data_IF_548623816230
#
_entry.id   IF_548623816230
#
_cell.length_a   1.000
_cell.length_b   1.000
_cell.length_c   1.000
_cell.angle_alpha   90.00
_cell.angle_beta   90.00
_cell.angle_gamma   90.00
#
_symmetry.space_group_name_H-M   'P 1'
#
loop_
_entity.id
_entity.type
_entity.pdbx_description
1 polymer ?
#
# COMPACT_ATOMS: atom_id res chain seq x y z
N UNK A 1 -64.21 30.87 3.58
CA UNK A 1 -63.55 29.34 3.61
C UNK A 1 -62.11 29.04 3.84
N UNK A 2 -61.92 28.06 4.82
CA UNK A 2 -60.66 27.52 5.72
C UNK A 2 -59.51 28.18 5.73
N UNK A 3 -59.90 28.33 7.08
CA UNK A 3 -58.58 28.00 8.12
C UNK A 3 -57.54 27.35 8.20
N UNK A 4 -56.07 27.08 8.41
CA UNK A 4 -55.55 26.52 9.40
C UNK A 4 -54.74 26.66 9.49
N UNK A 5 -54.43 26.24 10.91
CA UNK A 5 -53.26 26.91 11.94
C UNK A 5 -52.67 25.56 12.52
N UNK A 6 -51.15 25.30 12.35
CA UNK A 6 -50.82 24.65 13.32
C UNK A 6 -48.87 25.10 13.26
N UNK A 7 -48.42 25.84 14.05
CA UNK A 7 -48.49 25.69 15.82
C UNK A 7 -46.94 24.60 15.70
N UNK A 8 -46.02 25.14 16.30
CA UNK A 8 -45.11 24.01 17.25
C UNK A 8 -43.48 24.62 16.93
N UNK A 9 -42.63 25.33 17.34
CA UNK A 9 -42.12 25.29 18.89
C UNK A 9 -40.72 24.36 17.74
N UNK A 10 -39.09 24.68 18.50
CA UNK A 10 -38.25 25.94 18.92
C UNK A 10 -37.19 26.36 18.42
N UNK A 11 -36.35 26.99 18.72
CA UNK A 11 -35.19 27.43 19.54
C UNK A 11 -33.91 26.89 19.24
N UNK A 12 -32.80 26.72 18.68
CA UNK A 12 -31.75 28.16 19.55
C UNK A 12 -30.70 28.31 18.23
N UNK A 13 -30.55 29.20 17.56
CA UNK A 13 -28.89 30.27 18.43
C UNK A 13 -27.80 29.12 18.50
N UNK A 14 -26.61 29.31 17.93
CA UNK A 14 -25.87 30.22 18.13
C UNK A 14 -24.70 30.12 17.29
N UNK A 15 -23.49 30.29 16.04
CA UNK A 15 -22.20 30.18 16.27
C UNK A 15 -21.20 29.20 16.16
N UNK A 16 -20.28 28.56 16.04
CA UNK A 16 -19.21 29.44 15.77
C UNK A 16 -17.80 28.65 15.24
N UNK A 17 -16.92 28.38 14.56
CA UNK A 17 -15.54 28.83 13.91
C UNK A 17 -15.47 27.11 13.85
N UNK A 18 -14.03 26.75 12.83
CA UNK A 18 -12.90 26.13 12.88
C UNK A 18 -12.79 24.63 11.86
N UNK A 19 -11.91 25.23 10.91
CA UNK A 19 -11.26 24.49 10.10
C UNK A 19 -10.24 23.48 10.65
N UNK A 20 -9.83 22.50 9.64
CA UNK A 20 -8.94 21.16 9.93
C UNK A 20 -9.56 20.35 11.08
N UNK A 21 -10.25 19.04 10.26
CA UNK A 21 -10.04 17.64 10.73
C UNK A 21 -9.32 16.26 9.38
N UNK A 22 -8.25 16.39 9.10
CA UNK A 22 -7.27 15.25 8.86
C UNK A 22 -8.12 13.65 8.56
N UNK A 23 -8.70 13.64 7.39
CA UNK A 23 -8.53 12.48 7.24
C UNK A 23 -7.73 11.40 7.29
N UNK A 24 -7.46 11.06 8.57
CA UNK A 24 -6.70 9.92 8.80
C UNK A 24 -7.24 8.46 7.61
N UNK A 25 -5.81 8.57 6.62
CA UNK A 25 -6.04 7.66 5.61
C UNK A 25 -5.76 6.47 6.08
N UNK A 26 -6.56 5.38 6.49
CA UNK A 26 -6.69 4.24 6.82
C UNK A 26 -5.75 3.40 5.40
N UNK A 27 -4.67 2.70 5.62
CA UNK A 27 -4.10 2.02 4.33
C UNK A 27 -4.54 0.88 3.97
N UNK A 28 -5.96 1.74 3.22
CA UNK A 28 -7.14 0.39 1.79
C UNK A 28 -6.04 -0.03 1.32
N UNK A 29 -5.53 -1.18 1.13
CA UNK A 29 -4.86 -2.40 -0.17
C UNK A 29 -5.74 -1.74 -1.31
N UNK A 30 -5.53 -0.69 -1.89
CA UNK A 30 -5.79 0.52 -3.16
C UNK A 30 -5.69 -0.79 -4.43
N UNK A 31 -6.28 -1.81 -4.56
CA UNK A 31 -6.71 -2.45 -5.79
C UNK A 31 -6.81 -1.35 -7.17
N UNK A 32 -5.68 -1.32 -7.43
CA UNK A 32 -5.49 -0.20 -8.24
C UNK A 32 -5.25 -0.94 -9.87
N UNK A 33 -6.45 -1.16 -10.65
CA UNK A 33 -5.96 -2.06 -11.91
C UNK A 33 -5.63 -1.22 -12.94
N UNK A 34 -4.83 -1.86 -13.64
CA UNK A 34 -4.10 -1.34 -14.91
C UNK A 34 -4.74 -1.97 -16.40
N UNK A 35 -4.93 -0.82 -16.81
CA UNK A 35 -5.29 -1.03 -18.27
C UNK A 35 -4.23 -1.37 -19.00
N UNK A 36 -4.38 -2.58 -20.07
CA UNK A 36 -3.09 -2.85 -20.96
C UNK A 36 -2.63 -1.93 -22.18
N UNK A 37 -1.62 -1.33 -21.30
CA UNK A 37 -1.10 -0.58 -22.98
C UNK A 37 -0.34 -1.27 -23.57
N UNK A 38 -0.46 -0.99 -24.84
CA UNK A 38 -0.06 -1.94 -26.36
C UNK A 38 0.25 -3.70 -25.85
N UNK A 39 -0.91 -3.82 -25.38
CA UNK A 39 -1.60 -5.40 -25.91
C UNK A 39 -0.39 -6.85 -25.13
N UNK A 40 -0.02 -6.51 -24.15
CA UNK A 40 0.81 -7.16 -23.53
C UNK A 40 1.03 -7.83 -21.92
N UNK A 41 0.69 -8.81 -21.66
CA UNK A 41 1.50 -8.90 -20.29
C UNK A 41 2.26 -8.73 -19.51
N UNK A 42 2.64 -7.72 -18.50
CA UNK A 42 3.66 -7.05 -17.95
C UNK A 42 4.74 -7.74 -17.45
N UNK A 43 6.00 -7.26 -18.03
CA UNK A 43 7.10 -7.78 -17.66
C UNK A 43 8.16 -7.47 -16.60
N UNK A 44 8.97 -7.50 -16.04
CA UNK A 44 9.84 -7.28 -15.52
C UNK A 44 10.87 -6.11 -16.47
N UNK A 45 11.10 -5.00 -15.66
CA UNK A 45 11.57 -4.16 -16.45
C UNK A 45 10.77 -3.02 -17.34
N UNK A 46 9.56 -3.15 -17.77
CA UNK A 46 8.40 -2.27 -18.21
C UNK A 46 7.92 -1.11 -17.35
N UNK A 47 8.34 0.11 -17.84
CA UNK A 47 7.88 1.40 -17.03
C UNK A 47 6.27 1.34 -17.17
N UNK A 48 5.71 2.25 -16.05
CA UNK A 48 4.35 2.62 -16.09
C UNK A 48 4.26 3.43 -15.61
N UNK A 49 2.74 3.92 -14.56
CA UNK A 49 2.15 5.34 -14.22
C UNK A 49 0.91 5.46 -14.50
N UNK A 50 0.43 6.24 -13.78
CA UNK A 50 -0.66 6.35 -13.29
C UNK A 50 -1.11 7.00 -14.92
N UNK A 51 -3.08 6.36 -15.13
CA UNK A 51 -3.56 6.07 -16.65
C UNK A 51 -4.48 7.45 -16.37
N UNK A 52 -3.94 8.80 -16.74
CA UNK A 52 -5.06 9.70 -17.29
C UNK A 52 -6.40 9.90 -17.31
N UNK A 53 -6.39 8.21 -17.98
CA UNK A 53 -7.69 8.05 -18.19
C UNK A 53 -8.89 7.18 -17.53
N UNK A 54 -8.34 6.82 -16.51
CA UNK A 54 -8.67 5.73 -15.53
C UNK A 54 -7.85 6.32 -14.09
N UNK A 55 -8.33 7.87 -13.59
CA UNK A 55 -7.66 8.15 -12.53
C UNK A 55 -9.02 7.88 -11.25
N UNK A 56 -8.79 7.54 -9.91
CA UNK A 56 -7.18 7.62 -9.36
C UNK A 56 -6.14 6.20 -9.45
N UNK A 57 -7.19 5.19 -9.83
CA UNK A 57 -6.85 3.77 -9.62
C UNK A 57 -6.17 3.31 -10.53
N UNK A 58 -6.02 3.44 -11.64
CA UNK A 58 -5.44 2.99 -12.99
C UNK A 58 -4.21 3.15 -13.39
N UNK A 59 -3.33 2.46 -13.71
CA UNK A 59 -2.19 2.47 -14.49
C UNK A 59 -2.37 1.61 -15.35
N UNK A 60 -0.94 1.90 -16.43
CA UNK A 60 -1.05 1.54 -17.40
C UNK A 60 0.63 2.13 -18.39
N UNK A 61 1.19 0.96 -18.79
CA UNK A 61 2.65 1.03 -19.20
C UNK A 61 2.99 1.93 -19.68
N UNK A 62 4.16 2.52 -20.18
CA UNK A 62 5.01 3.71 -20.92
C UNK A 62 6.09 3.55 -21.41
N UNK A 63 7.01 4.01 -22.00
CA UNK A 63 7.82 4.00 -22.64
C UNK A 63 8.81 4.58 -21.22
N UNK A 64 10.26 4.30 -20.85
CA UNK A 64 10.56 4.60 -19.66
C UNK A 64 11.09 5.70 -19.56
N UNK A 65 11.60 6.62 -20.72
CA UNK A 65 11.50 7.90 -21.05
C UNK A 65 10.65 8.55 -20.79
N UNK A 66 9.47 8.27 -21.00
CA UNK A 66 8.20 8.96 -21.18
C UNK A 66 7.94 10.22 -19.79
N UNK A 67 7.12 11.25 -19.99
CA UNK A 67 6.64 11.82 -18.97
C UNK A 67 5.74 11.54 -17.93
N UNK A 68 5.23 10.18 -18.50
CA UNK A 68 4.05 9.43 -17.55
C UNK A 68 4.36 8.65 -17.16
N UNK A 69 5.54 7.92 -17.46
CA UNK A 69 6.12 6.80 -16.62
C UNK A 69 6.81 7.65 -15.07
N UNK A 70 5.88 6.78 -14.12
CA UNK A 70 6.30 6.79 -12.69
C UNK A 70 7.38 5.69 -11.82
N UNK A 71 6.86 4.72 -12.47
CA UNK A 71 7.91 3.62 -11.87
C UNK A 71 8.40 2.22 -12.86
N UNK A 72 8.84 1.46 -12.31
CA UNK A 72 9.65 0.47 -13.09
C UNK A 72 9.37 -0.80 -12.73
N UNK A 73 8.84 -1.82 -13.19
CA UNK A 73 8.40 -3.09 -12.39
C UNK A 73 9.96 -3.56 -12.41
N UNK A 74 9.95 -4.45 -11.12
CA UNK A 74 11.22 -5.09 -10.78
C UNK A 74 10.69 -6.59 -10.82
N UNK A 75 9.28 -6.97 -10.56
CA UNK A 75 8.85 -8.17 -10.65
C UNK A 75 7.35 -8.26 -11.04
N UNK A 76 7.00 -9.41 -11.50
CA UNK A 76 5.81 -9.21 -11.81
C UNK A 76 4.92 -10.58 -11.23
N UNK A 77 4.47 -10.98 -10.40
CA UNK A 77 3.68 -12.07 -9.85
C UNK A 77 2.79 -12.28 -10.05
N UNK A 78 1.92 -13.78 -10.41
CA UNK A 78 0.91 -14.02 -10.57
C UNK A 78 -0.22 -13.66 -9.81
N UNK A 79 -1.55 -13.37 -9.96
CA UNK A 79 -2.40 -13.14 -9.24
C UNK A 79 -2.63 -13.94 -8.46
N UNK A 80 -2.48 -14.10 -7.36
CA UNK A 80 -2.85 -14.87 -5.87
C UNK A 80 -4.62 -14.54 -5.76
N UNK A 81 -5.45 -15.86 -5.91
CA UNK A 81 -7.11 -15.65 -5.28
C UNK A 81 -7.25 -14.93 -3.84
N UNK A 82 -6.16 -14.95 -2.97
CA UNK A 82 -5.93 -13.59 -2.06
C UNK A 82 -4.57 -12.42 -2.62
N UNK A 83 -5.22 -11.53 -2.84
CA UNK A 83 -4.71 -9.89 -3.10
C UNK A 83 -3.77 -9.90 -2.29
N UNK A 84 -3.34 -9.81 -1.50
CA UNK A 84 -2.55 -9.96 -0.12
C UNK A 84 -0.87 -10.85 -0.37
N UNK A 85 -1.22 -11.69 -0.24
CA UNK A 85 -0.16 -13.15 -0.45
C UNK A 85 1.10 -12.59 -1.35
N UNK A 86 1.16 -11.61 -2.44
CA UNK A 86 2.00 -11.05 -2.87
C UNK A 86 3.28 -10.79 -2.22
N UNK A 87 4.48 -10.85 -1.96
CA UNK A 87 5.84 -10.74 -1.45
C UNK A 87 6.69 -9.94 -2.43
N UNK A 88 6.76 -9.20 -2.49
CA UNK A 88 7.28 -8.42 -3.32
C UNK A 88 8.83 -8.53 -3.37
N UNK A 89 9.42 -7.99 -3.73
CA UNK A 89 11.27 -8.34 -3.02
C UNK A 89 11.74 -7.31 -2.75
N UNK A 90 12.74 -6.60 -1.92
CA UNK A 90 13.07 -6.11 -1.34
C UNK A 90 13.27 -4.66 -2.16
N UNK A 91 13.17 -3.37 -2.16
CA UNK A 91 13.05 -1.91 -2.81
C UNK A 91 11.96 -1.83 -3.65
N UNK A 92 10.72 -2.37 -3.47
CA UNK A 92 9.54 -2.28 -4.41
C UNK A 92 8.76 -1.08 -3.38
N UNK A 93 8.86 -0.17 -4.25
CA UNK A 93 8.17 0.70 -4.11
C UNK A 93 6.15 1.34 -4.01
N UNK A 94 5.89 0.33 -4.70
CA UNK A 94 4.49 0.44 -4.67
C UNK A 94 3.80 -1.19 -5.18
N UNK A 95 2.76 -1.42 -5.32
CA UNK A 95 2.09 -2.56 -5.53
C UNK A 95 0.92 -2.88 -6.30
N UNK A 96 1.05 -2.89 -7.53
CA UNK A 96 -0.10 -2.45 -8.24
C UNK A 96 -0.80 -3.92 -8.82
N UNK A 97 -2.08 -4.20 -8.60
CA UNK A 97 -3.02 -5.58 -9.13
C UNK A 97 -3.53 -4.88 -10.14
N UNK A 98 -2.75 -5.92 -11.25
CA UNK A 98 -3.63 -5.68 -12.77
C UNK A 98 -4.36 -6.80 -12.63
N UNK A 99 -6.09 -6.24 -13.31
CA UNK A 99 -7.16 -6.50 -13.47
C UNK A 99 -7.79 -6.92 -14.38
N UNK A 100 -8.02 -7.85 -15.71
CA UNK A 100 -8.93 -7.79 -16.78
C UNK A 100 -10.36 -7.51 -16.27
N UNK A 101 -10.74 -6.61 -16.86
CA UNK A 101 -12.12 -6.41 -16.75
C UNK A 101 -12.88 -6.59 -17.74
N UNK A 102 -13.90 -7.89 -18.01
CA UNK A 102 -14.76 -7.92 -19.25
C UNK A 102 -15.78 -7.50 -18.69
N UNK A 103 -16.17 -6.27 -19.78
CA UNK A 103 -17.22 -5.72 -20.25
C UNK A 103 -17.39 -3.95 -20.40
N UNK A 104 -18.30 -3.62 -20.38
CA UNK A 104 -17.82 -1.92 -20.70
C UNK A 104 -18.44 -1.10 -19.74
N UNK A 105 -18.80 -1.75 -18.55
CA UNK A 105 -19.85 -1.12 -17.51
C UNK A 105 -19.32 -1.40 -15.71
N UNK A 106 -18.08 -2.12 -15.57
CA UNK A 106 -18.17 -2.32 -14.41
C UNK A 106 -16.68 -1.54 -13.73
N UNK A 107 -16.63 -0.09 -13.46
CA UNK A 107 -15.90 0.36 -12.38
C UNK A 107 -15.81 -0.49 -11.14
N UNK A 108 -14.95 -1.39 -10.73
CA UNK A 108 -14.07 -1.89 -10.29
C UNK A 108 -14.72 -3.20 -10.09
N UNK A 109 -14.80 -4.08 -11.03
CA UNK A 109 -14.87 -6.03 -10.83
C UNK A 109 -13.69 -6.78 -12.05
N UNK A 110 -12.22 -6.26 -12.16
CA UNK A 110 -11.83 -6.99 -12.78
C UNK A 110 -11.49 -7.88 -11.87
N UNK A 111 -10.89 -9.14 -13.16
CA UNK A 111 -10.51 -10.67 -12.57
C UNK A 111 -8.83 -10.05 -12.32
N UNK A 112 -8.07 -10.06 -10.91
CA UNK A 112 -7.02 -9.70 -10.78
C UNK A 112 -5.98 -10.93 -11.51
N UNK A 113 -5.09 -10.68 -12.45
CA UNK A 113 -4.40 -11.14 -13.37
C UNK A 113 -2.55 -11.80 -12.83
N UNK A 114 -2.28 -10.46 -12.61
CA UNK A 114 -1.01 -10.53 -12.09
C UNK A 114 -0.55 -9.25 -11.02
N UNK A 115 0.08 -9.07 -10.24
CA UNK A 115 0.50 -7.88 -9.16
C UNK A 115 1.80 -7.74 -9.95
N UNK A 116 2.26 -6.22 -9.90
CA UNK A 116 3.48 -5.50 -10.54
C UNK A 116 3.95 -4.74 -9.09
N UNK A 117 5.22 -5.36 -8.64
CA UNK A 117 6.11 -4.91 -7.81
C UNK A 117 7.03 -3.39 -8.18
N UNK A 118 6.59 -2.34 -8.04
CA UNK A 118 7.18 -1.13 -8.93
C UNK A 118 7.83 -1.30 -7.91
N UNK A 119 9.06 -0.36 -8.81
CA UNK A 119 10.27 0.65 -7.94
C UNK A 119 9.99 2.53 -8.80
N UNK A 120 9.37 3.36 -8.07
CA UNK A 120 9.75 4.59 -8.43
C UNK A 120 10.92 4.42 -9.40
N UNK A 121 10.65 5.84 -10.21
CA UNK A 121 11.74 6.30 -11.18
C UNK A 121 12.45 7.68 -10.49
N UNK A 122 11.99 7.92 -9.80
CA UNK A 122 12.10 9.50 -8.99
C UNK A 122 11.85 9.35 -7.51
N UNK A 123 12.78 10.33 -6.50
CA UNK A 123 12.39 10.08 -5.25
C UNK A 123 12.74 9.51 -4.25
N UNK A 124 11.99 9.78 -3.22
CA UNK A 124 12.32 8.60 -1.97
C UNK A 124 11.68 7.48 -2.35
N UNK A 125 11.74 6.69 -1.58
CA UNK A 125 12.06 5.16 -2.34
C UNK A 125 11.31 4.41 -1.00
N UNK A 126 9.65 4.30 -0.72
CA UNK A 126 9.42 3.79 0.19
C UNK A 126 9.67 2.41 0.23
N UNK A 127 10.26 1.28 -0.14
CA UNK A 127 10.78 -0.01 -0.29
C UNK A 127 12.03 -0.08 0.24
N UNK A 128 13.11 1.38 0.26
CA UNK A 128 14.27 1.31 0.74
C UNK A 128 14.34 1.22 2.34
N UNK A 129 15.17 -0.02 2.48
CA UNK A 129 16.00 0.17 3.79
C UNK A 129 15.59 1.07 5.07
N UNK A 130 14.81 0.94 6.04
CA UNK A 130 14.37 1.98 6.88
C UNK A 130 14.49 3.27 6.46
N UNK A 131 13.56 3.61 4.54
CA UNK A 131 13.08 4.82 4.31
C UNK A 131 11.38 4.97 5.24
N UNK A 132 10.70 3.86 5.69
CA UNK A 132 9.29 3.49 6.45
C UNK A 132 8.39 3.69 4.82
N UNK A 133 6.75 3.26 5.62
CA UNK A 133 5.83 3.75 3.95
C UNK A 133 5.81 2.24 2.92
N UNK A 134 6.99 1.59 2.80
CA UNK A 134 6.48 0.46 2.02
C UNK A 134 6.06 -0.81 2.74
N UNK A 135 6.31 -1.68 1.92
CA UNK A 135 6.34 -3.34 2.15
C UNK A 135 7.56 -3.74 3.38
N UNK A 136 7.12 -4.11 4.61
CA UNK A 136 8.18 -3.90 5.30
C UNK A 136 9.49 -5.22 4.72
N UNK A 137 10.62 -4.94 5.08
CA UNK A 137 11.43 -5.56 4.51
C UNK A 137 13.08 -5.77 6.09
N UNK A 138 13.50 -6.22 5.69
CA UNK A 138 15.17 -6.62 6.46
C UNK A 138 15.85 -4.99 6.61
N UNK A 139 16.38 -4.47 7.76
CA UNK A 139 16.81 -3.26 7.80
C UNK A 139 15.87 -1.90 8.25
N UNK A 140 14.77 -2.10 8.07
CA UNK A 140 13.13 -1.69 8.27
C UNK A 140 13.78 -0.99 9.60
N UNK A 141 12.89 -0.08 10.25
CA UNK A 141 12.42 -0.21 11.74
C UNK A 141 10.92 -0.17 11.70
N UNK A 142 10.49 -0.64 13.33
CA UNK A 142 9.95 -1.10 13.54
C UNK A 142 9.56 -0.27 14.89
N UNK A 143 8.14 -0.16 15.39
CA UNK A 143 8.01 0.34 16.78
C UNK A 143 7.39 -0.83 17.64
N UNK A 144 7.60 -1.14 18.57
CA UNK A 144 7.40 -2.11 19.92
C UNK A 144 6.28 -2.51 19.17
N UNK A 145 5.34 -1.92 18.82
CA UNK A 145 4.09 -2.75 17.96
C UNK A 145 3.82 -3.46 16.66
N UNK A 146 5.23 -3.63 16.60
CA UNK A 146 5.62 -4.30 14.72
C UNK A 146 5.09 -2.99 14.12
N UNK A 147 4.21 -1.53 14.21
CA UNK A 147 4.52 -0.66 13.25
C UNK A 147 5.63 0.00 12.39
N UNK A 148 6.04 -0.13 11.30
CA UNK A 148 6.97 0.42 10.71
C UNK A 148 6.93 1.50 10.46
N UNK A 149 8.32 1.74 10.95
CA UNK A 149 8.35 3.57 10.92
C UNK A 149 9.70 3.95 10.36
N UNK A 150 9.71 5.14 9.62
CA UNK A 150 11.45 5.22 9.16
C UNK A 150 12.37 5.58 9.72
N UNK A 151 13.37 4.78 9.83
CA UNK A 151 14.52 4.45 10.81
C UNK A 151 15.28 5.88 11.04
N UNK A 152 15.24 6.87 10.60
CA UNK A 152 15.29 8.25 10.93
C UNK A 152 14.76 9.17 11.24
N UNK A 153 13.47 9.18 11.69
CA UNK A 153 12.44 9.80 12.42
C UNK A 153 11.54 8.84 13.28
N UNK A 154 11.92 7.46 13.75
CA UNK A 154 10.94 6.61 14.75
C UNK A 154 11.85 7.12 16.22
N UNK A 155 12.63 7.45 16.44
CA UNK A 155 13.41 7.77 17.48
C UNK A 155 13.20 7.15 18.46
N UNK A 156 14.16 7.13 20.02
CA UNK A 156 13.77 6.20 21.07
C UNK A 156 12.96 4.68 21.00
N UNK A 157 13.11 3.82 20.80
CA UNK A 157 12.26 2.88 21.09
C UNK A 157 12.04 1.73 19.77
N UNK A 158 12.42 2.45 19.05
CA UNK A 158 12.72 1.27 17.54
C UNK A 158 12.87 -0.25 17.77
N UNK A 159 13.04 -0.64 16.73
CA UNK A 159 13.68 -1.72 16.52
C UNK A 159 13.94 -2.07 15.14
N UNK A 160 15.49 -2.35 14.75
CA UNK A 160 15.69 -2.57 13.35
C UNK A 160 15.36 -4.35 12.79
N UNK A 161 14.66 -4.24 12.28
CA UNK A 161 14.44 -5.70 11.55
C UNK A 161 15.52 -6.33 10.92
N UNK A 162 15.75 -7.38 11.63
CA UNK A 162 16.94 -7.98 11.49
C UNK A 162 16.67 -9.63 10.27
N UNK A 163 15.15 -10.00 10.13
CA UNK A 163 14.69 -10.75 9.41
C UNK A 163 13.18 -11.05 9.68
N UNK A 164 12.69 -11.30 8.95
CA UNK A 164 11.08 -11.95 8.73
C UNK A 164 10.77 -13.41 8.36
N UNK A 165 10.35 -13.81 9.57
CA UNK A 165 10.22 -15.06 9.18
C UNK A 165 8.78 -15.87 9.85
N UNK A 166 9.03 -17.60 9.39
CA UNK A 166 8.24 -17.90 9.88
C UNK A 166 8.60 -18.67 11.17
N UNK A 167 7.79 -18.39 12.74
CA UNK A 167 8.08 -18.82 14.26
C UNK A 167 9.46 -18.10 14.20
N UNK A 168 9.43 -17.69 15.76
CA UNK A 168 10.10 -16.83 16.30
C UNK A 168 11.54 -17.94 16.52
N UNK A 169 11.29 -18.96 16.21
CA UNK A 169 12.46 -20.28 16.41
C UNK A 169 12.95 -20.03 15.41
N UNK A 170 12.81 -19.85 13.67
CA UNK A 170 14.00 -19.10 13.38
C UNK A 170 14.39 -17.51 12.81
N UNK A 171 14.43 -17.25 14.20
CA UNK A 171 14.78 -15.48 14.48
C UNK A 171 16.92 -15.77 14.17
N UNK A 172 17.49 -14.81 13.39
CA UNK A 172 19.00 -15.44 13.34
C UNK A 172 19.50 -14.89 14.64
N UNK A 173 20.41 -14.92 15.15
CA UNK A 173 21.30 -14.83 16.40
C UNK A 173 21.30 -13.31 16.27
N UNK A 174 21.00 -12.52 17.25
CA UNK A 174 21.36 -11.24 17.46
C UNK A 174 19.61 -10.40 17.84
N UNK A 175 19.00 -11.22 17.72
CA UNK A 175 17.32 -10.61 17.77
C UNK A 175 17.15 -10.78 19.31
N UNK A 176 16.71 -9.34 19.87
CA UNK A 176 16.34 -9.27 20.84
C UNK A 176 15.09 -9.10 21.21
N UNK A 177 14.60 -8.92 20.35
CA UNK A 177 12.24 -8.65 20.40
C UNK A 177 12.06 -9.57 19.07
N UNK A 178 11.71 -11.10 19.28
CA UNK A 178 10.97 -11.52 18.27
C UNK A 178 9.62 -10.75 18.35
N UNK A 179 8.53 -10.41 17.59
CA UNK A 179 7.06 -9.85 17.84
C UNK A 179 6.89 -10.90 16.63
N UNK A 180 6.07 -11.68 17.33
CA UNK A 180 4.89 -12.82 17.10
C UNK A 180 3.48 -11.72 16.06
N UNK A 181 3.47 -11.75 15.26
CA UNK A 181 2.53 -11.27 14.42
C UNK A 181 0.93 -12.36 14.41
N UNK A 182 -0.26 -11.67 14.72
CA UNK A 182 -1.37 -12.47 14.43
C UNK A 182 -1.31 -12.63 12.68
N UNK A 183 -1.64 -13.95 12.20
CA UNK A 183 -2.06 -14.49 11.40
C UNK A 183 -2.74 -13.35 10.11
N UNK A 184 -2.05 -12.83 9.38
CA UNK A 184 -2.74 -12.30 8.74
C UNK A 184 -2.69 -12.95 7.13
N UNK A 185 -3.86 -13.20 6.33
CA UNK A 185 -3.81 -13.25 4.83
C UNK A 185 -3.03 -12.79 4.13
N UNK A 186 -2.27 -13.40 3.38
CA UNK A 186 -1.40 -12.73 2.72
C UNK A 186 0.21 -12.26 2.98
N UNK A 187 0.59 -12.33 4.53
CA UNK A 187 1.57 -12.52 5.07
C UNK A 187 2.81 -13.33 4.97
N UNK A 188 3.48 -13.43 3.95
CA UNK A 188 4.50 -14.75 4.09
C UNK A 188 5.12 -15.43 5.44
N UNK A 189 5.53 -14.08 6.63
CA UNK A 189 6.14 -14.25 7.74
C UNK A 189 5.29 -13.99 8.72
N UNK A 190 5.06 -14.69 9.94
CA UNK A 190 4.60 -14.71 11.17
C UNK A 190 5.00 -14.08 12.57
N UNK A 191 6.54 -13.31 12.21
CA UNK A 191 7.23 -13.34 13.56
C UNK A 191 8.44 -12.25 12.76
N UNK A 192 8.07 -11.10 13.05
CA UNK A 192 9.72 -10.12 12.92
C UNK A 192 10.71 -10.42 13.83
N UNK A 193 11.65 -10.71 13.49
CA UNK A 193 13.17 -10.52 14.29
C UNK A 193 13.87 -9.19 14.34
N UNK A 194 13.60 -8.93 15.40
CA UNK A 194 14.05 -7.06 15.51
C UNK A 194 15.35 -7.05 16.86
N UNK A 195 15.84 -6.40 16.90
CA UNK A 195 16.85 -6.06 17.79
C UNK A 195 17.03 -4.46 17.87
N UNK A 196 17.43 -3.62 19.19
CA UNK A 196 17.08 -2.35 19.55
C UNK A 196 18.12 -1.16 18.62
N UNK A 197 17.48 -0.65 17.93
CA UNK A 197 17.77 0.03 16.71
C UNK A 197 19.08 1.06 17.13
#
# INVERSE_FOLDING_TARGET
>A
MSLAVILGLGFAASQIFGDDDSSSSRPSSSSSSASDGQGGSWKVGDCGGPDPENRPDGYRAFDCDDSGATFKALEIQDASILPDSVQCPAGTDLIIQVSISYGSSNKGGGIPTNTVCGRNLSGEHPGDAGAGGGQLVKGDCVTSTAQEVACASGGAGTYKVLDLVKGKESCPAGTTEPMELLMAIGRPYDTICAAKA
#
